data_IF_685743011220
#
_entry.id   IF_685743011220
#
_cell.length_a   1.000
_cell.length_b   1.000
_cell.length_c   1.000
_cell.angle_alpha   90.00
_cell.angle_beta   90.00
_cell.angle_gamma   90.00
#
_symmetry.space_group_name_H-M   'P 1'
#
loop_
_entity.id
_entity.type
_entity.pdbx_description
1 polymer ?
#
# COMPACT_ATOMS: atom_id res chain seq x y z
N UNK A 1 -5.00 70.69 31.23
CA UNK A 1 -6.47 69.51 30.93
C UNK A 1 -5.22 68.51 31.28
N UNK A 2 -5.75 67.70 32.60
CA UNK A 2 -4.99 66.60 33.04
C UNK A 2 -5.62 65.09 31.79
N UNK A 3 -4.00 64.99 30.85
CA UNK A 3 -4.33 63.57 30.75
C UNK A 3 -3.98 62.05 31.44
N UNK A 4 -4.73 62.20 32.77
CA UNK A 4 -4.06 60.42 33.50
C UNK A 4 -5.02 60.02 32.84
N UNK A 5 -4.28 58.82 32.54
CA UNK A 5 -5.08 57.13 32.60
C UNK A 5 -5.50 57.43 30.97
N UNK A 6 -5.00 58.15 30.34
CA UNK A 6 -5.31 57.18 29.14
C UNK A 6 -4.23 56.26 28.37
N UNK A 7 -4.76 55.25 28.29
CA UNK A 7 -4.17 54.11 27.51
C UNK A 7 -4.31 54.30 26.07
N UNK A 8 -2.97 54.37 25.42
CA UNK A 8 -2.46 54.66 24.09
C UNK A 8 -2.25 53.28 23.56
N UNK A 9 -3.13 52.97 22.18
CA UNK A 9 -3.44 51.76 21.39
C UNK A 9 -1.92 52.32 20.34
N UNK A 10 -1.72 51.11 20.70
CA UNK A 10 0.33 51.47 19.97
C UNK A 10 0.07 50.15 18.59
N UNK A 11 -0.55 49.71 18.58
CA UNK A 11 -0.68 48.39 17.78
C UNK A 11 -1.31 47.00 18.01
N UNK A 12 -2.31 46.96 16.46
CA UNK A 12 -3.08 45.79 16.69
C UNK A 12 -2.66 44.98 15.67
N UNK A 13 -2.75 43.99 15.99
CA UNK A 13 -2.04 42.75 15.37
C UNK A 13 -3.58 41.60 15.25
N UNK A 14 -3.69 40.82 14.03
CA UNK A 14 -4.23 39.58 13.85
C UNK A 14 -3.82 38.76 13.47
N UNK A 15 -3.68 37.82 14.83
CA UNK A 15 -2.88 35.93 13.67
C UNK A 15 -4.39 35.49 13.88
N UNK A 16 -3.98 35.16 12.94
CA UNK A 16 -4.37 33.40 12.40
C UNK A 16 -3.95 32.36 13.62
N UNK A 17 -5.61 31.76 14.30
CA UNK A 17 -5.30 31.01 15.04
C UNK A 17 -6.03 29.70 14.40
N UNK A 18 -5.51 28.21 14.81
CA UNK A 18 -6.24 27.08 14.48
C UNK A 18 -7.27 26.88 15.84
N UNK A 19 -8.14 25.94 15.87
CA UNK A 19 -8.50 25.65 17.02
C UNK A 19 -9.66 24.12 16.63
N UNK A 20 -8.53 23.08 16.97
CA UNK A 20 -9.30 21.60 16.65
C UNK A 20 -10.65 21.40 16.78
N UNK A 21 -11.30 21.01 15.83
CA UNK A 21 -12.77 20.49 16.50
C UNK A 21 -13.13 19.02 16.72
N UNK A 22 -12.14 18.38 16.62
CA UNK A 22 -12.33 17.14 17.35
C UNK A 22 -12.50 16.15 16.18
N UNK A 23 -12.68 16.39 15.00
CA UNK A 23 -12.98 15.35 14.19
C UNK A 23 -11.76 14.79 12.97
N UNK A 24 -11.87 13.58 12.96
CA UNK A 24 -10.64 13.31 12.31
C UNK A 24 -11.05 12.14 11.33
N UNK A 25 -10.70 11.97 9.86
CA UNK A 25 -10.63 11.45 8.90
C UNK A 25 -9.68 10.40 8.95
N UNK A 26 -9.63 9.51 7.90
CA UNK A 26 -8.42 8.55 7.85
C UNK A 26 -8.51 7.60 6.31
N UNK A 27 -7.34 7.66 5.74
CA UNK A 27 -7.56 6.70 4.51
C UNK A 27 -8.00 5.33 4.85
N UNK A 28 -8.72 5.21 4.01
CA UNK A 28 -8.87 3.36 3.44
C UNK A 28 -7.83 2.78 2.76
N UNK A 29 -7.18 1.37 3.68
CA UNK A 29 -6.28 0.39 3.27
C UNK A 29 -6.41 -0.61 1.96
N UNK A 30 -7.49 -0.15 1.84
CA UNK A 30 -7.67 -1.18 0.10
C UNK A 30 -7.26 -1.18 -0.73
N UNK A 31 -6.69 0.22 -1.14
CA UNK A 31 -6.22 0.56 -2.35
C UNK A 31 -4.61 0.13 -2.40
N UNK A 32 -4.18 0.38 -0.89
CA UNK A 32 -2.90 -0.62 -0.90
C UNK A 32 -2.66 -1.98 -1.50
N UNK A 33 -3.53 -2.98 -1.10
CA UNK A 33 -3.82 -3.84 -2.00
C UNK A 33 -3.32 -4.08 -3.38
N UNK A 34 -4.06 -3.20 -4.08
CA UNK A 34 -4.43 -2.97 -5.57
C UNK A 34 -2.51 -2.11 -5.86
N UNK A 35 -2.23 -1.62 -5.32
CA UNK A 35 -0.59 -0.72 -5.51
C UNK A 35 0.28 -1.82 -5.14
N UNK A 36 0.42 -2.71 -4.15
CA UNK A 36 1.44 -3.54 -4.15
C UNK A 36 1.14 -5.09 -5.31
N UNK A 37 -0.01 -4.92 -5.53
CA UNK A 37 -0.25 -6.11 -6.63
C UNK A 37 0.32 -5.70 -7.70
N UNK A 38 0.51 -4.41 -8.06
CA UNK A 38 0.85 -3.69 -9.20
C UNK A 38 1.76 -3.67 -9.28
N UNK A 39 2.89 -3.20 -8.25
CA UNK A 39 3.94 -3.54 -8.43
C UNK A 39 4.52 -4.60 -8.20
N UNK A 40 4.61 -5.76 -7.70
CA UNK A 40 4.82 -6.90 -7.75
C UNK A 40 4.64 -7.62 -9.37
N UNK A 41 4.19 -7.29 -10.24
CA UNK A 41 3.41 -7.37 -11.49
C UNK A 41 4.76 -7.08 -12.31
N UNK A 42 5.56 -5.42 -11.73
CA UNK A 42 6.49 -5.33 -12.46
C UNK A 42 7.59 -6.31 -12.72
N UNK A 43 7.96 -6.94 -11.34
CA UNK A 43 8.73 -8.29 -11.73
C UNK A 43 8.43 -9.23 -13.06
N UNK A 44 7.56 -9.40 -13.64
CA UNK A 44 7.15 -10.16 -15.12
C UNK A 44 7.55 -9.19 -15.98
N UNK A 45 7.14 -7.73 -16.27
CA UNK A 45 7.26 -7.33 -17.27
C UNK A 45 8.29 -7.32 -18.16
N UNK A 46 9.44 -6.86 -17.51
CA UNK A 46 10.67 -6.87 -17.95
C UNK A 46 11.54 -8.65 -18.05
N UNK A 47 10.93 -9.69 -18.28
CA UNK A 47 11.42 -11.15 -18.34
C UNK A 47 11.05 -11.71 -19.86
N UNK A 48 12.43 -11.67 -20.09
CA UNK A 48 11.97 -12.22 -21.89
C UNK A 48 12.61 -13.75 -21.57
N UNK A 49 12.01 -14.52 -22.07
CA UNK A 49 12.14 -16.28 -22.18
C UNK A 49 12.63 -16.37 -23.66
N UNK A 50 14.41 -16.72 -23.39
CA UNK A 50 15.41 -16.74 -24.81
C UNK A 50 14.90 -18.19 -25.73
N UNK A 51 14.45 -19.24 -25.01
CA UNK A 51 14.24 -20.57 -25.49
C UNK A 51 12.72 -21.04 -25.53
N UNK A 52 12.58 -21.43 -26.50
CA UNK A 52 11.19 -22.09 -26.68
C UNK A 52 11.10 -23.59 -26.67
N UNK A 53 11.23 -24.01 -25.23
CA UNK A 53 11.25 -25.36 -24.89
C UNK A 53 9.79 -25.31 -24.47
N UNK A 54 9.35 -26.90 -24.22
CA UNK A 54 8.12 -27.28 -23.37
C UNK A 54 8.17 -26.89 -21.99
N UNK A 55 9.49 -26.85 -21.34
CA UNK A 55 9.54 -26.27 -19.83
C UNK A 55 9.15 -25.21 -19.84
N UNK A 56 9.66 -24.00 -20.80
CA UNK A 56 9.22 -22.80 -20.40
C UNK A 56 7.76 -22.15 -20.72
N UNK A 57 7.08 -23.34 -21.45
CA UNK A 57 5.31 -22.53 -22.50
C UNK A 57 4.34 -22.35 -21.31
N UNK A 58 4.49 -23.23 -20.10
CA UNK A 58 3.33 -22.41 -18.85
C UNK A 58 3.66 -21.33 -18.06
N UNK A 59 5.09 -20.63 -18.08
CA UNK A 59 5.43 -19.57 -17.73
C UNK A 59 5.71 -18.27 -18.81
N UNK A 60 5.59 -18.74 -20.23
CA UNK A 60 5.14 -17.79 -21.03
C UNK A 60 3.72 -17.40 -20.94
N UNK A 61 3.26 -18.24 -21.49
CA UNK A 61 1.73 -18.40 -21.25
C UNK A 61 1.14 -17.96 -20.19
N UNK A 62 1.68 -17.77 -18.87
CA UNK A 62 1.60 -16.61 -17.43
C UNK A 62 2.15 -15.03 -17.82
N UNK A 63 2.90 -15.03 -18.73
CA UNK A 63 3.63 -13.35 -19.11
C UNK A 63 2.77 -12.73 -20.22
N UNK A 64 2.03 -13.43 -20.60
CA UNK A 64 0.66 -12.88 -21.19
C UNK A 64 0.10 -12.69 -21.01
N UNK A 65 -0.27 -12.89 -19.91
CA UNK A 65 -1.64 -12.55 -19.21
C UNK A 65 -1.56 -11.14 -18.88
N UNK A 66 -2.96 -10.39 -18.48
CA UNK A 66 -2.97 -8.99 -17.95
C UNK A 66 -2.49 -8.98 -16.43
N UNK A 67 -1.80 -7.96 -16.06
CA UNK A 67 -1.40 -8.16 -14.48
C UNK A 67 -2.44 -8.38 -13.31
N UNK A 68 -3.81 -8.38 -13.59
CA UNK A 68 -4.82 -8.79 -13.02
C UNK A 68 -5.03 -10.19 -12.98
N UNK A 69 -4.53 -10.82 -13.90
CA UNK A 69 -5.02 -12.40 -14.14
C UNK A 69 -3.71 -12.50 -14.01
N UNK A 70 -2.57 -12.29 -13.64
CA UNK A 70 -1.37 -12.76 -13.24
C UNK A 70 -1.07 -13.10 -11.38
N UNK A 71 -1.90 -12.02 -11.23
CA UNK A 71 -1.28 -11.40 -9.54
C UNK A 71 -3.19 -11.57 -9.13
N UNK A 72 -3.93 -12.69 -8.37
CA UNK A 72 -5.28 -12.06 -7.68
C UNK A 72 -4.77 -11.80 -6.61
N UNK A 73 -5.63 -10.91 -6.13
CA UNK A 73 -6.10 -10.28 -4.76
C UNK A 73 -7.46 -11.04 -4.28
N UNK A 74 -6.72 -11.97 -3.11
CA UNK A 74 -7.74 -13.05 -2.42
C UNK A 74 -8.05 -13.75 -1.30
N UNK A 75 -9.00 -13.14 -0.23
CA UNK A 75 -8.71 -13.76 0.99
C UNK A 75 -9.05 -15.06 1.14
N UNK A 76 -7.89 -15.43 1.89
CA UNK A 76 -7.96 -17.15 2.27
C UNK A 76 -7.75 -17.64 3.32
N UNK A 77 -7.90 -18.52 3.96
CA UNK A 77 -7.80 -19.42 5.52
C UNK A 77 -6.54 -19.65 5.69
N UNK A 78 -6.19 -20.65 3.99
CA UNK A 78 -5.38 -21.27 4.17
C UNK A 78 -4.69 -21.44 2.85
N UNK A 79 -3.78 -22.28 2.27
CA UNK A 79 -3.39 -22.39 0.74
C UNK A 79 -4.35 -23.59 0.37
N UNK A 80 -4.87 -24.54 1.24
CA UNK A 80 -6.01 -25.69 0.46
C UNK A 80 -7.17 -25.03 0.21
N UNK A 81 -7.79 -23.80 1.05
CA UNK A 81 -9.32 -23.41 0.40
C UNK A 81 -8.66 -22.56 -0.72
N UNK A 82 -7.95 -21.75 -0.73
CA UNK A 82 -7.51 -21.00 -2.09
C UNK A 82 -7.56 -21.61 -3.17
N UNK A 83 -6.63 -23.05 -3.43
CA UNK A 83 -5.94 -23.88 -4.07
C UNK A 83 -7.99 -24.76 -4.41
N UNK A 84 -8.39 -25.45 -3.57
CA UNK A 84 -9.64 -25.53 -3.72
C UNK A 84 -10.62 -24.51 -4.29
N UNK A 85 -10.47 -23.00 -3.96
CA UNK A 85 -11.36 -22.24 -4.76
C UNK A 85 -11.12 -22.10 -6.45
N UNK A 86 -10.14 -22.31 -6.85
CA UNK A 86 -9.38 -22.17 -7.87
C UNK A 86 -9.82 -23.30 -9.21
N UNK A 87 -9.62 -24.50 -8.15
CA UNK A 87 -10.33 -25.97 -8.90
C UNK A 87 -12.01 -26.21 -9.03
N UNK A 88 -12.37 -25.38 -8.26
CA UNK A 88 -13.94 -25.08 -7.98
C UNK A 88 -14.53 -24.16 -9.34
N UNK A 89 -13.67 -22.71 -9.45
CA UNK A 89 -14.00 -21.36 -10.13
C UNK A 89 -13.65 -21.55 -11.30
N UNK A 90 -12.91 -22.94 -11.79
CA UNK A 90 -12.74 -23.45 -13.39
C UNK A 90 -12.76 -22.82 -14.49
N UNK A 91 -12.42 -20.93 -14.75
CA UNK A 91 -12.35 -20.57 -15.65
C UNK A 91 -10.77 -19.65 -15.64
N UNK A 92 -9.73 -20.33 -15.55
CA UNK A 92 -8.49 -19.63 -15.97
C UNK A 92 -7.92 -18.08 -16.30
N UNK A 93 -8.68 -17.84 -16.52
CA UNK A 93 -8.89 -16.18 -16.60
C UNK A 93 -10.40 -15.45 -16.38
N UNK A 94 -10.27 -14.63 -15.52
CA UNK A 94 -11.77 -13.88 -15.60
C UNK A 94 -12.05 -12.85 -16.86
N UNK A 95 -11.17 -12.92 -17.73
CA UNK A 95 -11.82 -12.17 -19.18
C UNK A 95 -11.61 -13.18 -20.37
N UNK A 96 -11.78 -14.57 -19.61
CA UNK A 96 -12.39 -16.23 -20.85
C UNK A 96 -13.19 -17.17 -20.71
N UNK A 97 -14.39 -16.87 -20.91
CA UNK A 97 -15.22 -17.80 -20.50
C UNK A 97 -14.72 -19.17 -20.90
N UNK A 98 -14.27 -20.23 -20.44
CA UNK A 98 -14.01 -21.40 -21.07
C UNK A 98 -15.20 -22.75 -19.69
N UNK A 99 -15.95 -23.14 -20.45
CA UNK A 99 -16.59 -24.15 -20.31
C UNK A 99 -15.61 -25.51 -20.70
N UNK A 100 -15.22 -26.37 -19.87
CA UNK A 100 -14.21 -26.96 -20.18
C UNK A 100 -13.64 -27.66 -18.85
N UNK A 101 -12.50 -28.81 -18.92
CA UNK A 101 -11.81 -29.22 -17.66
C UNK A 101 -10.51 -28.63 -17.54
N UNK A 102 -10.38 -28.88 -15.86
CA UNK A 102 -9.29 -27.78 -15.86
C UNK A 102 -7.99 -27.58 -16.68
N UNK A 103 -7.67 -26.38 -17.10
CA UNK A 103 -7.26 -25.95 -18.03
C UNK A 103 -5.72 -25.49 -17.10
N UNK A 104 -4.64 -26.52 -17.64
CA UNK A 104 -3.85 -27.26 -17.44
C UNK A 104 -2.52 -25.09 -17.46
N UNK A 105 -2.78 -24.93 -18.65
CA UNK A 105 -2.33 -23.59 -19.15
C UNK A 105 -2.83 -22.23 -18.68
N UNK A 106 -3.49 -22.24 -17.73
CA UNK A 106 -4.07 -21.34 -16.42
C UNK A 106 -3.01 -21.35 -15.61
N UNK A 107 -2.01 -22.39 -15.18
CA UNK A 107 -1.02 -22.76 -14.44
C UNK A 107 0.00 -22.03 -14.72
N UNK A 108 1.24 -21.34 -14.03
CA UNK A 108 0.90 -21.09 -12.58
C UNK A 108 0.02 -19.84 -12.18
N UNK A 109 -0.30 -20.46 -10.80
CA UNK A 109 -1.48 -19.24 -10.26
C UNK A 109 -0.36 -18.14 -9.03
N UNK A 110 -0.99 -17.03 -9.28
CA UNK A 110 -0.08 -16.00 -7.73
C UNK A 110 -1.20 -15.71 -6.96
N UNK A 111 -1.26 -15.42 -5.64
CA UNK A 111 -2.32 -14.72 -4.94
C UNK A 111 -1.77 -14.13 -3.88
N UNK A 112 -1.95 -12.61 -4.19
CA UNK A 112 -1.87 -12.08 -2.42
C UNK A 112 -2.88 -11.69 -2.01
N UNK A 113 -2.75 -11.87 -0.71
CA UNK A 113 -3.57 -12.13 0.73
C UNK A 113 -2.85 -11.29 1.35
N UNK A 114 -3.79 -10.23 2.24
CA UNK A 114 -3.41 -9.34 3.44
C UNK A 114 -4.34 -10.12 4.50
N UNK A 115 -3.42 -10.06 5.93
CA UNK A 115 -3.33 -10.21 6.37
C UNK A 115 -5.36 -8.88 7.24
N UNK A 116 -5.96 -9.06 7.98
CA UNK A 116 -6.94 -8.45 8.29
C UNK A 116 -5.76 -7.42 9.93
N UNK A 117 -4.81 -8.04 10.07
CA UNK A 117 -4.37 -7.70 11.34
C UNK A 117 -3.12 -6.76 10.71
N UNK A 118 -3.44 -5.43 11.62
CA UNK A 118 -2.16 -4.47 11.07
C UNK A 118 -1.70 -3.31 12.45
N UNK A 119 -0.27 -3.55 12.41
CA UNK A 119 0.33 -2.56 13.93
C UNK A 119 1.02 -1.13 13.41
N UNK A 120 0.64 -0.44 14.36
CA UNK A 120 1.37 0.94 14.82
C UNK A 120 3.23 0.74 14.02
N UNK A 121 3.70 1.56 12.94
CA UNK A 121 5.13 0.80 12.87
C UNK A 121 5.82 1.67 13.42
N UNK A 122 7.05 0.96 14.79
CA UNK A 122 7.88 1.90 15.05
C UNK A 122 8.93 1.33 14.32
N UNK A 123 9.67 2.33 13.22
CA UNK A 123 10.89 1.60 12.72
C UNK A 123 11.51 2.77 12.27
N UNK A 124 13.09 2.55 11.72
CA UNK A 124 13.47 3.84 10.57
C UNK A 124 12.94 4.23 9.23
N UNK A 125 12.47 2.92 8.85
CA UNK A 125 11.64 3.27 7.25
C UNK A 125 11.12 5.02 7.21
N UNK A 126 10.31 5.02 8.11
CA UNK A 126 9.54 6.18 8.53
C UNK A 126 9.20 6.32 10.00
N UNK A 127 8.68 7.79 10.01
CA UNK A 127 8.24 8.27 11.38
C UNK A 127 6.83 9.10 10.95
N UNK A 128 6.03 9.48 11.93
CA UNK A 128 5.27 9.92 12.34
C UNK A 128 5.35 11.52 12.15
N UNK A 129 4.33 11.77 10.97
CA UNK A 129 5.08 13.24 10.75
C UNK A 129 3.56 14.01 10.61
N UNK A 130 3.56 15.19 11.70
CA UNK A 130 2.34 15.82 12.40
C UNK A 130 2.11 17.29 11.77
N UNK A 131 3.07 17.73 10.46
CA UNK A 131 2.54 18.63 10.18
C UNK A 131 2.97 18.04 8.96
N UNK A 132 2.57 17.18 7.80
CA UNK A 132 2.97 16.94 6.55
C UNK A 132 1.96 17.74 5.74
N UNK A 133 1.37 18.30 5.79
CA UNK A 133 0.65 19.48 4.88
C UNK A 133 -0.98 20.30 5.62
N UNK A 134 -1.77 20.93 4.90
CA UNK A 134 -2.83 21.66 5.27
C UNK A 134 -3.88 21.75 3.94
N UNK A 135 -4.66 21.11 4.53
CA UNK A 135 -5.91 21.39 3.19
C UNK A 135 -6.69 22.37 3.25
N UNK A 136 -6.86 23.00 2.36
CA UNK A 136 -7.25 24.83 2.38
C UNK A 136 -9.02 24.12 1.68
N UNK A 137 -10.18 24.75 1.81
CA UNK A 137 -11.28 25.25 1.47
C UNK A 137 -11.49 26.49 0.49
N UNK A 138 -12.41 26.26 -0.34
CA UNK A 138 -12.47 27.52 -1.25
C UNK A 138 -12.44 28.26 -0.74
N UNK A 139 -12.68 29.27 0.45
CA UNK A 139 -11.87 30.93 0.97
C UNK A 139 -10.53 31.20 1.02
N UNK A 140 -9.46 30.07 1.04
CA UNK A 140 -8.60 29.86 1.30
C UNK A 140 -8.18 29.92 2.80
N UNK A 141 -8.94 29.14 3.84
CA UNK A 141 -9.01 28.76 4.81
C UNK A 141 -8.68 27.81 5.29
N UNK A 142 -7.53 27.47 6.27
CA UNK A 142 -7.25 26.02 6.31
C UNK A 142 -8.51 25.24 7.22
N UNK A 143 -8.72 24.36 6.45
CA UNK A 143 -9.86 23.15 6.85
C UNK A 143 -9.30 22.20 7.65
N UNK A 144 -8.39 21.78 7.56
CA UNK A 144 -7.84 20.25 8.20
C UNK A 144 -6.18 20.35 8.16
N UNK A 145 -5.33 19.98 8.45
CA UNK A 145 -3.88 19.57 8.85
C UNK A 145 -4.33 18.19 8.39
N UNK A 146 -2.89 17.57 7.60
CA UNK A 146 -2.61 16.28 7.20
C UNK A 146 -1.57 15.76 8.33
N UNK A 147 -2.01 15.12 9.05
CA UNK A 147 -0.64 13.99 9.74
C UNK A 147 -0.47 12.63 8.91
N UNK A 148 0.57 12.09 8.88
CA UNK A 148 0.97 10.77 8.54
C UNK A 148 1.05 9.63 9.68
N UNK A 149 1.13 8.74 10.12
CA UNK A 149 1.23 7.64 10.87
C UNK A 149 1.03 6.44 9.79
N UNK A 150 2.68 5.69 10.16
CA UNK A 150 3.29 4.30 9.42
C UNK A 150 2.17 3.49 10.14
N UNK A 151 2.00 2.63 9.23
CA UNK A 151 1.16 1.40 9.54
C UNK A 151 1.98 0.26 8.86
N UNK A 152 1.80 -1.20 9.90
CA UNK A 152 3.07 -2.49 9.44
C UNK A 152 1.71 -3.59 8.55
N UNK A 153 1.66 -3.72 7.82
CA UNK A 153 0.43 -4.16 6.98
C UNK A 153 1.39 -5.64 6.46
N UNK A 154 0.59 -7.23 6.73
CA UNK A 154 0.98 -8.29 6.80
C UNK A 154 0.43 -8.83 5.59
N UNK A 155 1.87 -9.53 4.66
CA UNK A 155 0.66 -10.12 3.40
C UNK A 155 1.28 -11.59 3.25
N UNK A 156 0.44 -12.35 2.77
CA UNK A 156 0.91 -13.55 1.87
C UNK A 156 0.45 -13.86 0.75
N UNK A 157 1.83 -13.87 0.42
CA UNK A 157 2.17 -14.28 -1.46
C UNK A 157 2.04 -15.63 -1.72
N UNK A 158 1.21 -16.51 -2.15
CA UNK A 158 1.03 -18.01 -2.41
C UNK A 158 1.40 -18.17 -3.96
N UNK A 159 2.16 -19.22 -4.44
CA UNK A 159 2.58 -19.25 -5.69
C UNK A 159 2.21 -20.80 -5.73
N UNK A 160 1.20 -21.37 -6.61
CA UNK A 160 0.95 -22.41 -6.93
C UNK A 160 0.73 -22.80 -8.58
N UNK A 161 1.71 -24.02 -9.03
CA UNK A 161 2.09 -24.86 -10.41
C UNK A 161 1.92 -26.23 -10.57
N UNK A 162 1.43 -26.66 -11.90
CA UNK A 162 1.55 -28.28 -11.69
C UNK A 162 2.54 -28.47 -12.57
N UNK A 163 3.68 -27.81 -13.06
CA UNK A 163 5.22 -28.01 -13.24
C UNK A 163 6.11 -27.32 -12.20
N UNK A 164 6.96 -28.36 -11.60
CA UNK A 164 8.00 -27.46 -10.79
C UNK A 164 9.05 -25.83 -11.43
N UNK A 165 9.30 -26.77 -12.56
CA UNK A 165 9.99 -25.40 -13.62
C UNK A 165 9.20 -24.70 -13.48
N UNK A 166 7.78 -24.37 -13.74
CA UNK A 166 7.85 -23.34 -13.88
C UNK A 166 7.31 -22.33 -12.67
N UNK A 167 6.75 -23.33 -11.45
CA UNK A 167 7.00 -22.72 -10.26
C UNK A 167 8.36 -21.72 -10.23
N UNK A 168 9.56 -22.65 -10.45
CA UNK A 168 10.73 -22.06 -10.05
C UNK A 168 10.87 -20.66 -11.13
N UNK A 169 10.59 -20.41 -12.24
CA UNK A 169 10.63 -19.58 -13.06
C UNK A 169 10.03 -18.15 -12.38
N UNK A 170 8.71 -18.10 -12.38
CA UNK A 170 7.45 -17.55 -11.39
C UNK A 170 8.67 -16.28 -9.90
N UNK A 171 8.72 -17.95 -9.29
CA UNK A 171 9.48 -17.54 -7.99
C UNK A 171 10.53 -17.14 -8.08
N UNK A 172 11.68 -17.30 -8.92
CA UNK A 172 12.78 -16.54 -9.44
C UNK A 172 12.69 -15.14 -9.36
N UNK A 173 11.35 -14.86 -10.65
CA UNK A 173 11.73 -13.87 -11.14
C UNK A 173 11.45 -12.51 -10.31
N UNK A 174 10.51 -13.29 -9.13
CA UNK A 174 9.78 -12.41 -8.13
C UNK A 174 10.85 -11.87 -7.00
N UNK A 175 11.38 -13.24 -6.48
CA UNK A 175 12.72 -13.29 -5.77
C UNK A 175 13.56 -12.27 -6.25
N UNK A 176 14.27 -12.45 -7.61
CA UNK A 176 15.40 -11.22 -7.90
C UNK A 176 14.74 -9.94 -7.87
N UNK A 177 13.37 -9.84 -8.14
CA UNK A 177 12.85 -8.75 -8.62
C UNK A 177 12.68 -8.00 -7.42
N UNK A 178 12.40 -8.71 -6.50
CA UNK A 178 12.32 -7.48 -4.54
C UNK A 178 13.31 -7.74 -4.38
N UNK A 179 14.69 -8.52 -4.30
CA UNK A 179 15.91 -8.06 -4.40
C UNK A 179 16.67 -7.23 -4.94
N UNK A 180 16.86 -7.16 -6.32
CA UNK A 180 17.30 -5.78 -6.78
C UNK A 180 16.27 -4.24 -6.04
N UNK A 181 15.32 -4.60 -6.15
CA UNK A 181 14.39 -3.52 -5.59
C UNK A 181 14.69 -2.97 -3.98
N UNK A 182 14.91 -3.83 -3.07
CA UNK A 182 15.48 -3.63 -1.90
C UNK A 182 17.23 -3.15 -1.97
N UNK A 183 17.76 -3.38 -2.86
CA UNK A 183 19.37 -3.40 -3.30
C UNK A 183 19.49 -1.91 -3.56
N UNK A 184 18.26 -1.46 -5.17
CA UNK A 184 18.76 -0.31 -5.61
C UNK A 184 18.43 0.68 -4.62
N UNK A 185 17.99 0.85 -3.60
CA UNK A 185 17.30 1.51 -2.36
C UNK A 185 15.68 1.94 -3.03
N UNK A 186 15.45 1.18 -4.25
CA UNK A 186 14.20 1.51 -4.42
C UNK A 186 12.99 0.53 -3.67
N UNK A 187 12.88 0.45 -2.46
CA UNK A 187 11.89 -0.52 -1.68
C UNK A 187 10.46 0.30 -1.74
N UNK A 188 10.13 0.99 -2.53
CA UNK A 188 8.40 1.71 -2.27
C UNK A 188 7.93 1.75 -3.40
N UNK A 189 6.23 2.09 -3.48
CA UNK A 189 5.64 2.71 -4.34
C UNK A 189 4.38 3.31 -3.96
N UNK A 190 3.61 3.97 -4.50
CA UNK A 190 3.28 5.14 -4.20
C UNK A 190 1.79 4.35 -4.66
N UNK A 191 0.76 4.73 -3.50
CA UNK A 191 -1.12 4.15 -3.60
C UNK A 191 -1.54 5.72 -3.88
N UNK A 192 -2.42 6.16 -4.37
CA UNK A 192 -3.33 7.48 -4.52
C UNK A 192 -4.30 7.29 -3.44
N UNK A 193 -4.84 7.66 -2.24
CA UNK A 193 -5.70 7.65 -1.11
C UNK A 193 -6.55 9.12 -1.25
N UNK A 194 -7.79 8.55 -1.45
CA UNK A 194 -8.90 9.42 -1.05
C UNK A 194 -9.59 9.66 -0.08
N UNK A 195 -9.01 11.20 0.92
CA UNK A 195 -9.61 11.44 1.99
C UNK A 195 -10.24 12.79 2.42
N UNK A 196 -11.83 12.48 2.72
CA UNK A 196 -12.19 14.02 2.71
C UNK A 196 -12.58 14.85 1.47
N UNK A 197 -12.35 13.99 0.17
CA UNK A 197 -12.32 14.40 -0.97
C UNK A 197 -11.09 14.57 -1.09
N UNK A 198 -9.67 15.01 -0.69
CA UNK A 198 -8.43 14.67 -1.35
C UNK A 198 -8.23 13.38 -2.06
N UNK A 199 -7.43 14.07 -2.68
CA UNK A 199 -6.37 12.80 -3.14
C UNK A 199 -5.13 12.92 -2.51
N UNK A 200 -4.38 12.59 -2.11
CA UNK A 200 -3.54 12.15 -0.91
C UNK A 200 -2.85 11.13 -1.66
N UNK A 201 -1.01 11.17 -1.64
CA UNK A 201 -0.27 10.49 -2.26
C UNK A 201 0.33 9.71 -0.79
N UNK A 202 0.23 8.56 -0.96
CA UNK A 202 0.54 7.27 0.16
C UNK A 202 1.95 6.85 -0.30
N UNK A 203 2.86 6.71 0.56
CA UNK A 203 4.38 5.67 -0.01
C UNK A 203 4.02 4.75 0.94
N UNK A 204 4.12 3.63 0.29
CA UNK A 204 4.47 2.10 0.96
C UNK A 204 6.02 1.92 0.54
N UNK A 205 6.58 1.30 1.53
CA UNK A 205 7.68 0.53 1.70
C UNK A 205 7.43 -1.04 1.87
N UNK A 206 7.79 -2.09 1.27
CA UNK A 206 8.32 -3.21 1.38
C UNK A 206 9.26 -3.47 1.94
N UNK A 207 9.08 -3.87 3.31
CA UNK A 207 10.43 -4.35 4.49
C UNK A 207 11.17 -5.36 3.95
N UNK A 208 12.39 -4.44 3.96
CA UNK A 208 13.32 -5.13 3.40
C UNK A 208 13.54 -6.57 3.71
N UNK A 209 13.45 -7.62 3.01
CA UNK A 209 13.85 -8.87 2.69
C UNK A 209 15.17 -9.08 2.73
N UNK A 210 16.84 -8.93 3.21
CA UNK A 210 18.18 -9.08 2.75
C UNK A 210 17.79 -10.91 2.81
N UNK A 211 17.10 -11.50 2.88
CA UNK A 211 17.04 -13.08 1.88
C UNK A 211 15.62 -13.69 2.26
N UNK A 212 15.25 -13.91 0.19
CA UNK A 212 13.83 -14.06 0.44
C UNK A 212 13.94 -15.45 -0.09
N UNK A 213 13.21 -16.32 1.18
CA UNK A 213 13.06 -17.77 1.51
C UNK A 213 11.75 -18.15 1.26
N UNK A 214 11.13 -18.88 -0.15
CA UNK A 214 9.99 -19.43 -0.16
C UNK A 214 9.18 -20.53 0.82
N UNK A 215 8.70 -20.51 1.30
CA UNK A 215 8.04 -21.84 2.20
C UNK A 215 7.68 -22.82 1.22
N UNK A 216 7.78 -24.14 1.16
CA UNK A 216 6.87 -25.10 0.48
C UNK A 216 5.55 -25.12 1.42
N UNK A 217 4.92 -25.26 0.44
CA UNK A 217 3.26 -25.67 0.98
C UNK A 217 2.43 -26.59 -0.02
N UNK A 218 3.29 -27.25 -0.68
CA UNK A 218 3.32 -28.25 -1.93
C UNK A 218 1.55 -29.60 -1.38
N UNK A 219 1.01 -30.03 -1.86
CA UNK A 219 -0.07 -30.89 -0.84
C UNK A 219 -0.65 -31.90 -2.25
N UNK A 220 -1.05 -32.78 -1.95
CA UNK A 220 -1.36 -33.67 -2.83
C UNK A 220 -0.68 -35.42 -2.77
N UNK A 221 -1.08 -36.30 -3.60
CA UNK A 221 -0.47 -37.57 -4.27
C UNK A 221 0.56 -37.49 -5.26
N UNK A 222 1.02 -38.47 -5.53
CA UNK A 222 2.09 -38.82 -6.30
C UNK A 222 1.94 -38.55 -7.71
N UNK A 223 0.21 -38.92 -8.43
CA UNK A 223 -0.04 -38.73 -9.44
C UNK A 223 -1.20 -37.61 -9.37
N UNK A 224 -1.70 -36.26 -8.23
CA UNK A 224 -2.11 -35.31 -8.60
C UNK A 224 -1.36 -34.58 -7.99
N UNK A 225 0.60 -33.97 -7.77
CA UNK A 225 0.64 -33.27 -7.30
C UNK A 225 0.75 -31.89 -7.58
N UNK A 226 0.19 -30.91 -6.55
CA UNK A 226 -0.23 -29.34 -6.88
C UNK A 226 1.44 -28.82 -6.57
N UNK A 227 2.51 -28.22 -6.82
CA UNK A 227 3.43 -27.49 -6.27
C UNK A 227 3.00 -26.24 -5.77
N UNK A 228 3.34 -25.76 -4.48
CA UNK A 228 2.87 -24.58 -4.02
C UNK A 228 3.99 -24.27 -3.52
N UNK A 229 4.31 -22.94 -3.25
CA UNK A 229 5.15 -22.04 -2.17
C UNK A 229 4.30 -20.63 -1.87
N UNK A 230 5.02 -20.34 -0.41
CA UNK A 230 4.35 -19.57 0.41
C UNK A 230 5.93 -18.11 0.64
N UNK A 231 5.19 -16.99 0.19
CA UNK A 231 6.05 -15.70 0.61
C UNK A 231 5.23 -14.65 1.65
N UNK A 232 5.80 -14.63 3.04
CA UNK A 232 5.29 -13.55 3.75
C UNK A 232 6.06 -11.82 3.63
N UNK A 233 4.92 -11.37 2.78
CA UNK A 233 5.90 -9.94 2.84
C UNK A 233 5.09 -8.87 3.99
N UNK A 234 6.03 -7.85 4.49
CA UNK A 234 5.74 -6.52 5.12
C UNK A 234 5.40 -5.36 4.13
N UNK A 235 4.73 -4.64 4.51
CA UNK A 235 4.54 -3.20 3.96
C UNK A 235 3.98 -2.34 4.97
N UNK A 236 4.73 -1.16 4.74
CA UNK A 236 4.82 -0.24 5.44
C UNK A 236 4.31 0.93 4.58
N UNK A 237 3.31 1.29 5.40
CA UNK A 237 2.29 2.38 4.33
C UNK A 237 2.25 3.81 5.63
N UNK A 238 2.14 4.99 4.90
CA UNK A 238 2.12 6.27 5.55
C UNK A 238 0.73 6.56 5.16
N UNK A 239 0.26 6.39 6.35
CA UNK A 239 -1.44 6.78 6.34
C UNK A 239 -1.74 8.06 6.19
N UNK A 240 -2.10 8.72 5.39
CA UNK A 240 -3.45 10.12 6.05
C UNK A 240 -4.32 9.87 6.89
N UNK A 241 -3.83 11.26 7.80
CA UNK A 241 -4.95 11.44 9.00
C UNK A 241 -5.40 12.83 8.67
N UNK A 242 -6.90 13.45 8.15
CA UNK A 242 -6.92 14.61 8.46
C UNK A 242 -7.70 15.03 9.79
N UNK A 243 -7.07 16.14 10.45
CA UNK A 243 -7.78 16.25 11.82
C UNK A 243 -8.12 18.00 11.03
N UNK A 244 -9.53 18.07 11.48
CA UNK A 244 -10.43 19.26 10.94
C UNK A 244 -10.39 20.44 11.71
N UNK A 245 -9.94 21.40 11.91
CA UNK A 245 -9.42 22.47 12.31
C UNK A 245 -11.07 23.70 11.52
N UNK A 246 -10.66 24.95 13.12
CA UNK A 246 -11.91 25.93 12.34
C UNK A 246 -10.76 27.58 12.78
N UNK A 247 -10.38 27.65 11.62
CA UNK A 247 -9.67 29.04 11.45
C UNK A 247 -10.59 29.67 12.34
N UNK A 248 -9.84 30.71 13.38
CA UNK A 248 -9.93 31.58 14.26
C UNK A 248 -9.05 32.78 14.16
N UNK A 249 -9.71 34.05 13.51
CA UNK A 249 -8.93 35.21 13.74
C UNK A 249 -8.58 36.04 15.32
N UNK A 250 -7.56 36.02 15.94
CA UNK A 250 -7.63 36.49 17.44
C UNK A 250 -6.74 37.48 16.87
N UNK A 251 -7.03 38.68 17.69
CA UNK A 251 -6.71 40.25 17.59
C UNK A 251 -6.21 40.62 19.08
N UNK A 252 -4.90 40.84 18.52
CA UNK A 252 -4.06 41.10 19.87
C UNK A 252 -3.56 43.14 20.06
N UNK A 253 -4.12 43.31 20.85
CA UNK A 253 -4.17 44.55 21.50
C UNK A 253 -2.55 45.30 21.84
N UNK A 254 -1.97 46.20 21.21
CA UNK A 254 -0.91 46.27 22.18
C UNK A 254 -1.14 47.72 22.38
N UNK A 255 -1.05 48.02 24.38
CA UNK A 255 -1.28 49.36 24.74
C UNK A 255 -0.57 49.52 25.37
N UNK A 256 0.19 50.98 25.44
CA UNK A 256 1.14 52.18 26.38
C UNK A 256 -0.08 52.22 27.57
N UNK A 257 0.59 52.17 28.66
CA UNK A 257 0.57 53.05 29.86
C UNK A 257 1.91 53.92 30.64
N UNK A 258 1.50 55.15 30.16
CA UNK A 258 2.49 56.36 30.82
C UNK A 258 2.14 56.25 32.42
N UNK A 259 3.21 55.78 33.01
CA UNK A 259 3.81 56.12 34.64
C UNK A 259 4.81 57.80 34.90
N UNK A 260 3.92 58.33 35.32
CA UNK A 260 4.15 59.93 35.75
C UNK A 260 5.46 59.31 36.58
N UNK A 261 6.84 59.79 36.63
CA UNK A 261 7.73 59.67 37.93
C UNK A 261 7.19 60.79 38.68
#
# INVERSE_FOLDING_TARGET
MILNNQEWLLAIFKKKGLTPTGKLEFATIDGIDSALAQALNEAFDSQVVSFNDRANQSFREFLKRTPRDRITLGTFSDVKEWLSSFEADRAGRKDTVSSGPVNKLAMPLVNLSRSPAFSIYEGELCRDNYEEGQVTNENDEIEALVSTIPFSLEYSLWIASDEKESLGMVTTALAFWLRMYASLGQASFTHIANVGGYEIPVTCYIEGQKSIAFQDLTTGTADNRLFAVGLNLTVVAELPILAYMQQTTGTITVKAKILEE
#
